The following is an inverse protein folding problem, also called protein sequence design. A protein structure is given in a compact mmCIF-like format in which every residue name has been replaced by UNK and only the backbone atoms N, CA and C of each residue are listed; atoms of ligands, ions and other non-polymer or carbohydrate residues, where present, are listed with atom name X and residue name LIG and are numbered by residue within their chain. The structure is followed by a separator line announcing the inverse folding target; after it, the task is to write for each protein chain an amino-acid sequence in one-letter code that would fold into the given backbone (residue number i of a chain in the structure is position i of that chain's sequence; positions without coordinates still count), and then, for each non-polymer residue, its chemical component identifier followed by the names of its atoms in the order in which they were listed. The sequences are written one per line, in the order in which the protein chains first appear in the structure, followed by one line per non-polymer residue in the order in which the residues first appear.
data_IF_899191054451
#
_entry.id   IF_899191054451
#
_cell.length_a   1.000
_cell.length_b   1.000
_cell.length_c   1.000
_cell.angle_alpha   90.00
_cell.angle_beta   90.00
_cell.angle_gamma   90.00
#
_symmetry.space_group_name_H-M   'P 1'
#
loop_
_entity.id
_entity.type
_entity.pdbx_description
1 polymer ?
#
# COMPACT_ATOMS: atom_id res chain seq x y z
N UNK A 1 -6.35 -38.80 -6.88
CA UNK A 1 -6.77 -38.20 -8.00
C UNK A 1 -7.25 -36.42 -7.38
N UNK A 2 -6.59 -35.51 -8.08
CA UNK A 2 -6.52 -34.02 -7.57
C UNK A 2 -7.81 -33.68 -8.55
N UNK A 3 -9.12 -33.64 -7.68
CA UNK A 3 -10.58 -32.91 -8.14
C UNK A 3 -10.16 -31.59 -9.14
N UNK A 4 -11.09 -31.33 -10.53
CA UNK A 4 -10.82 -30.01 -10.47
C UNK A 4 -11.66 -28.85 -9.46
N UNK A 5 -12.23 -29.54 -9.06
CA UNK A 5 -12.39 -28.37 -7.92
C UNK A 5 -11.47 -28.24 -6.69
N UNK A 6 -10.46 -29.07 -6.62
CA UNK A 6 -9.28 -28.28 -5.50
C UNK A 6 -8.86 -27.49 -6.70
N UNK A 7 -8.18 -27.71 -8.11
CA UNK A 7 -7.88 -26.52 -8.87
C UNK A 7 -8.67 -25.17 -9.21
N UNK A 8 -9.98 -25.10 -9.17
CA UNK A 8 -10.78 -24.09 -9.13
C UNK A 8 -10.96 -23.70 -7.54
N UNK A 9 -11.05 -24.23 -6.78
CA UNK A 9 -10.74 -23.63 -5.29
C UNK A 9 -9.45 -22.82 -5.34
N UNK A 10 -8.93 -23.15 -5.63
CA UNK A 10 -7.16 -22.38 -5.45
C UNK A 10 -6.85 -21.58 -6.14
N UNK A 11 -7.49 -21.52 -7.54
CA UNK A 11 -7.37 -20.03 -8.20
C UNK A 11 -8.19 -19.50 -7.59
N UNK A 12 -9.39 -19.64 -6.67
CA UNK A 12 -10.49 -18.60 -6.23
C UNK A 12 -9.25 -17.90 -5.04
N UNK A 13 -9.11 -19.26 -4.23
CA UNK A 13 -8.00 -18.31 -2.89
C UNK A 13 -6.67 -17.27 -3.55
N UNK A 14 -6.12 -17.93 -4.55
CA UNK A 14 -5.14 -16.93 -5.40
C UNK A 14 -5.77 -15.49 -5.86
N UNK A 15 -6.58 -15.66 -6.28
CA UNK A 15 -7.64 -14.39 -6.89
C UNK A 15 -8.04 -13.57 -5.79
N UNK A 16 -8.42 -14.12 -4.75
CA UNK A 16 -8.83 -13.14 -3.97
C UNK A 16 -7.65 -12.48 -2.80
N UNK A 17 -6.04 -13.30 -2.94
CA UNK A 17 -5.33 -12.67 -1.95
C UNK A 17 -4.97 -11.37 -2.92
N UNK A 18 -5.03 -11.87 -3.90
CA UNK A 18 -4.90 -10.83 -5.20
C UNK A 18 -5.08 -9.71 -5.06
N UNK A 19 -6.58 -9.48 -4.96
CA UNK A 19 -7.71 -8.49 -4.92
C UNK A 19 -7.30 -8.11 -3.36
N UNK A 20 -7.52 -8.45 -2.24
CA UNK A 20 -7.18 -7.96 -0.98
C UNK A 20 -5.72 -7.17 -1.03
N UNK A 21 -4.83 -7.90 -1.45
CA UNK A 21 -3.28 -7.10 -1.87
C UNK A 21 -3.32 -5.99 -2.32
N UNK A 22 -4.22 -5.65 -3.43
CA UNK A 22 -4.38 -5.00 -4.24
C UNK A 22 -5.26 -3.21 -3.19
N UNK A 23 -6.22 -4.14 -2.84
CA UNK A 23 -7.44 -2.55 -2.05
C UNK A 23 -6.41 -2.58 -0.77
N UNK A 24 -5.70 -3.22 -0.36
CA UNK A 24 -4.92 -2.75 0.73
C UNK A 24 -3.60 -1.79 0.76
N UNK A 25 -3.17 -1.53 -0.44
CA UNK A 25 -2.12 -0.84 -1.54
C UNK A 25 -2.91 -0.23 -1.39
N UNK A 26 -3.96 0.13 -2.38
CA UNK A 26 -4.67 1.69 -2.87
C UNK A 26 -5.09 2.44 -1.33
N UNK A 27 -6.18 1.40 -0.86
CA UNK A 27 -6.01 2.18 0.72
C UNK A 27 -4.78 3.09 1.30
N UNK A 28 -3.72 2.52 1.53
CA UNK A 28 -2.32 3.01 2.27
C UNK A 28 -1.89 4.23 1.23
N UNK A 29 -2.19 3.41 0.04
CA UNK A 29 -1.33 5.16 -1.04
C UNK A 29 -2.22 6.30 -0.82
N UNK A 30 -3.63 6.07 -1.10
CA UNK A 30 -4.54 6.84 -0.60
C UNK A 30 -4.41 8.21 0.67
N UNK A 31 -4.00 7.00 1.40
CA UNK A 31 -3.78 7.88 2.85
C UNK A 31 -2.71 8.72 3.03
N UNK A 32 -1.45 8.26 2.36
CA UNK A 32 -0.37 8.85 2.10
C UNK A 32 -0.54 10.18 1.45
N UNK A 33 -1.17 9.97 0.67
CA UNK A 33 -1.44 10.74 -0.88
C UNK A 33 -2.36 12.48 -0.34
N UNK A 34 -3.23 11.54 0.81
CA UNK A 34 -4.00 12.87 1.55
C UNK A 34 -3.00 13.58 2.18
N UNK A 35 -2.26 12.97 3.12
CA UNK A 35 -0.97 13.56 4.28
C UNK A 35 -0.84 15.07 3.70
N UNK A 36 0.05 14.22 2.63
CA UNK A 36 0.40 15.45 1.21
C UNK A 36 -0.10 16.00 0.96
N UNK A 37 -1.18 16.00 0.85
CA UNK A 37 -2.16 16.98 -0.13
C UNK A 37 -2.40 18.35 0.91
N UNK A 38 -2.32 17.86 2.09
CA UNK A 38 -2.61 18.82 3.18
C UNK A 38 -1.22 19.62 3.56
N UNK A 39 0.08 18.96 3.39
CA UNK A 39 0.92 19.73 3.33
C UNK A 39 1.23 20.56 2.39
N UNK A 40 0.93 20.25 1.17
CA UNK A 40 0.90 20.53 0.21
C UNK A 40 -0.17 22.52 -0.05
N UNK A 41 -0.95 22.26 0.47
CA UNK A 41 -2.04 23.40 1.26
C UNK A 41 -1.45 23.95 1.93
N UNK A 42 -0.83 23.62 2.56
CA UNK A 42 -0.58 24.98 3.61
C UNK A 42 0.70 25.44 3.32
N UNK A 43 1.46 24.46 2.27
CA UNK A 43 2.85 25.62 1.65
C UNK A 43 1.71 26.45 0.60
N UNK A 44 1.15 26.42 0.14
CA UNK A 44 0.43 26.84 -1.66
C UNK A 44 -0.36 27.95 -0.76
N UNK A 45 -1.00 27.22 0.49
CA UNK A 45 -2.03 28.52 0.32
C UNK A 45 -1.67 29.14 1.74
N UNK A 46 -1.75 28.50 2.68
CA UNK A 46 -1.99 29.17 4.07
C UNK A 46 -0.20 29.84 4.74
N UNK A 47 0.59 29.43 3.96
CA UNK A 47 2.44 30.43 4.12
C UNK A 47 2.47 31.23 3.56
N UNK A 48 2.06 31.55 2.64
CA UNK A 48 1.81 32.90 1.55
C UNK A 48 1.24 34.08 2.44
N UNK A 49 0.17 33.36 3.18
CA UNK A 49 -0.58 34.84 3.69
C UNK A 49 -0.35 35.02 5.37
N UNK A 50 0.53 33.79 5.96
CA UNK A 50 0.71 34.39 7.58
C UNK A 50 1.39 35.39 7.21
N UNK A 51 1.26 35.84 8.35
CA UNK A 51 2.54 37.23 8.97
C UNK A 51 4.15 35.94 8.82
N UNK A 52 5.09 37.17 8.96
CA UNK A 52 6.42 37.10 9.16
C UNK A 52 6.74 36.35 10.38
N UNK A 53 6.55 36.74 11.34
CA UNK A 53 6.61 35.84 12.57
C UNK A 53 6.14 34.57 12.82
N UNK A 54 5.31 34.34 12.30
CA UNK A 54 4.56 32.88 11.98
C UNK A 54 4.98 32.29 11.15
N UNK A 55 5.23 33.15 10.05
CA UNK A 55 5.95 31.99 8.62
C UNK A 55 6.77 31.07 9.17
N UNK A 56 8.13 31.80 9.40
CA UNK A 56 9.31 30.71 9.57
C UNK A 56 9.11 29.57 10.54
N UNK A 57 8.39 29.96 11.49
CA UNK A 57 7.68 28.96 12.50
C UNK A 57 6.91 27.60 11.60
N UNK A 58 6.35 27.98 10.71
CA UNK A 58 5.22 27.00 10.30
C UNK A 58 6.20 26.42 8.99
N UNK A 59 7.01 27.61 8.20
CA UNK A 59 8.05 26.50 7.22
C UNK A 59 8.16 25.42 8.21
N UNK A 60 9.01 25.67 9.26
CA UNK A 60 10.13 24.68 9.81
C UNK A 60 8.96 23.40 10.20
N UNK A 61 7.48 23.82 10.58
CA UNK A 61 6.74 23.05 10.60
C UNK A 61 6.48 21.64 9.59
N UNK A 62 6.54 22.88 8.41
CA UNK A 62 5.87 22.03 7.09
C UNK A 62 7.09 21.27 6.92
N UNK A 63 8.15 21.50 6.74
CA UNK A 63 9.37 20.54 6.40
C UNK A 63 9.61 19.56 7.12
N UNK A 64 9.40 19.55 8.84
CA UNK A 64 9.05 18.76 9.66
C UNK A 64 8.54 17.93 9.22
N UNK A 65 7.20 17.85 8.78
CA UNK A 65 5.73 17.54 8.78
C UNK A 65 6.37 16.10 7.24
N UNK A 66 6.82 17.18 6.17
CA UNK A 66 7.08 16.23 5.00
C UNK A 66 8.26 14.85 5.15
N UNK A 67 8.96 15.69 5.76
CA UNK A 67 10.51 14.57 6.32
C UNK A 67 9.72 13.38 6.65
N UNK A 68 8.37 13.50 8.21
CA UNK A 68 8.56 12.52 8.71
C UNK A 68 6.92 11.75 7.87
N UNK A 69 6.64 12.35 6.60
CA UNK A 69 5.39 11.58 5.93
C UNK A 69 6.34 11.24 4.91
N UNK A 70 7.05 11.84 4.47
CA UNK A 70 7.99 11.28 2.65
C UNK A 70 9.04 9.88 3.65
N UNK A 71 9.42 9.72 4.86
CA UNK A 71 10.17 8.72 5.80
C UNK A 71 9.63 7.91 5.70
N UNK A 72 8.30 7.90 6.20
CA UNK A 72 7.42 6.48 6.15
C UNK A 72 6.78 6.01 4.76
N UNK A 73 6.75 7.13 3.39
CA UNK A 73 6.39 6.55 2.38
C UNK A 73 7.86 5.62 1.52
N UNK A 74 9.00 6.38 1.86
CA UNK A 74 9.89 5.37 1.74
C UNK A 74 10.27 3.96 2.52
N UNK A 75 9.92 4.51 3.67
CA UNK A 75 10.02 3.31 4.24
C UNK A 75 8.76 2.12 3.68
N UNK A 76 7.99 2.04 3.21
CA UNK A 76 6.54 1.44 2.58
C UNK A 76 7.37 1.27 1.13
N UNK A 77 7.95 2.01 0.14
CA UNK A 77 8.09 1.49 -0.70
C UNK A 77 8.63 -0.05 -1.26
N UNK A 78 9.45 -0.13 -0.78
CA UNK A 78 9.97 -1.80 -0.86
C UNK A 78 9.30 -3.04 -0.84
N UNK A 79 8.27 -2.56 0.20
CA UNK A 79 7.44 -3.58 0.93
C UNK A 79 6.16 -3.46 -0.01
N UNK A 80 5.70 -2.48 -0.15
CA UNK A 80 4.56 -2.21 -1.61
C UNK A 80 4.79 -2.65 -2.66
N UNK A 81 6.13 -2.54 -3.53
CA UNK A 81 6.47 -2.90 -4.91
C UNK A 81 6.61 -4.72 -4.47
N UNK A 82 7.56 -4.97 -3.29
CA UNK A 82 7.78 -6.84 -3.11
C UNK A 82 5.94 -7.25 -3.40
N UNK A 83 5.19 -6.68 -3.06
CA UNK A 83 3.69 -7.42 -3.21
C UNK A 83 2.85 -7.25 -4.21
N UNK A 84 3.01 -6.02 -5.24
CA UNK A 84 3.63 -5.73 -6.18
C UNK A 84 3.64 -7.00 -7.45
N UNK A 85 5.01 -7.06 -7.40
CA UNK A 85 5.55 -8.23 -7.99
C UNK A 85 5.04 -9.57 -8.00
N UNK A 86 4.69 -9.82 -6.11
CA UNK A 86 4.35 -11.29 -6.24
C UNK A 86 3.16 -11.53 -7.10
N UNK A 87 2.17 -10.59 -6.36
CA UNK A 87 0.45 -10.32 -6.93
C UNK A 87 0.80 -10.45 -8.40
N UNK A 88 1.55 -9.48 -9.17
CA UNK A 88 1.71 -9.71 -10.51
C UNK A 88 2.05 -11.06 -11.22
N UNK A 89 2.85 -12.08 -10.86
CA UNK A 89 3.69 -13.01 -10.98
C UNK A 89 2.27 -14.16 -10.75
N UNK A 90 1.77 -13.59 -9.35
CA UNK A 90 0.88 -14.85 -9.29
C UNK A 90 -0.76 -14.59 -10.13
N UNK A 91 -1.07 -13.41 -10.72
CA UNK A 91 -1.57 -12.80 -11.74
C UNK A 91 -1.32 -14.00 -13.03
N UNK A 92 -0.33 -13.43 -13.32
CA UNK A 92 0.30 -14.57 -14.72
C UNK A 92 0.34 -16.17 -14.18
N UNK A 93 0.55 -16.78 -13.27
CA UNK A 93 0.23 -17.93 -13.02
C UNK A 93 -1.34 -18.20 -12.73
N UNK A 94 -1.87 -18.01 -12.34
CA UNK A 94 -3.35 -18.02 -12.22
C UNK A 94 -3.63 -18.01 -13.83
N UNK A 95 -3.67 -16.98 -14.67
CA UNK A 95 -3.87 -16.96 -16.00
C UNK A 95 -3.41 -18.42 -17.02
N UNK A 96 -2.38 -18.48 -16.79
CA UNK A 96 -2.01 -19.80 -17.26
C UNK A 96 -2.28 -21.29 -16.78
N UNK A 97 -2.75 -21.37 -15.65
CA UNK A 97 -3.25 -22.04 -15.19
C UNK A 97 -5.01 -22.17 -15.46
N UNK A 98 -5.48 -21.15 -15.72
CA UNK A 98 -6.89 -21.28 -16.50
C UNK A 98 -7.08 -21.66 -18.10
N UNK A 99 -5.92 -21.43 -18.63
CA UNK A 99 -5.55 -21.27 -19.88
C UNK A 99 -4.81 -22.44 -20.82
N UNK A 100 -4.11 -23.41 -19.90
CA UNK A 100 -3.36 -24.99 -20.28
C UNK A 100 -4.30 -25.83 -20.52
N UNK A 101 -5.43 -25.75 -19.38
CA UNK A 101 -6.50 -27.66 -19.92
C UNK A 101 -7.15 -26.84 -21.24
N UNK A 102 -6.99 -25.80 -21.48
CA UNK A 102 -7.83 -25.69 -23.12
C UNK A 102 -6.65 -26.23 -24.10
N UNK A 103 -5.33 -26.15 -23.92
CA UNK A 103 -4.02 -26.81 -25.24
C UNK A 103 -3.42 -27.81 -25.11
N UNK A 104 -3.93 -28.84 -23.56
CA UNK A 104 -2.98 -29.91 -23.68
C UNK A 104 -4.41 -31.16 -23.18
N UNK A 105 -4.46 -32.06 -23.31
CA UNK A 105 -4.91 -33.84 -23.26
C UNK A 105 -4.44 -34.68 -23.11
N UNK A 106 -4.03 -35.26 -21.92
CA UNK A 106 -4.56 -35.71 -20.42
C UNK A 106 -3.75 -35.31 -19.22
N UNK A 107 -4.17 -34.72 -18.30
CA UNK A 107 -3.90 -33.47 -17.47
C UNK A 107 -3.70 -34.25 -16.26
N UNK A 108 -3.72 -35.58 -16.14
CA UNK A 108 -3.51 -36.24 -14.65
C UNK A 108 -2.43 -35.97 -13.65
N UNK A 109 -0.87 -36.19 -14.02
CA UNK A 109 0.10 -36.24 -13.17
C UNK A 109 0.70 -34.24 -13.11
N UNK A 110 0.12 -33.62 -14.27
CA UNK A 110 0.51 -32.23 -14.16
C UNK A 110 0.33 -31.59 -13.34
N UNK A 111 -1.25 -31.92 -12.74
CA UNK A 111 -2.18 -31.04 -11.72
C UNK A 111 -1.42 -30.74 -10.76
N UNK A 112 -1.05 -32.08 -9.64
CA UNK A 112 -0.09 -31.73 -8.50
C UNK A 112 0.79 -31.01 -8.35
N UNK A 113 1.51 -30.75 -9.72
CA UNK A 113 3.14 -29.70 -10.11
C UNK A 113 1.99 -28.73 -9.88
N UNK A 114 1.22 -28.24 -11.08
CA UNK A 114 0.39 -27.11 -10.76
C UNK A 114 -0.29 -26.73 -9.71
N UNK A 115 -0.69 -27.41 -8.59
CA UNK A 115 -1.54 -27.29 -8.02
C UNK A 115 -0.43 -26.68 -6.83
N UNK A 116 0.78 -27.62 -6.42
CA UNK A 116 1.93 -27.04 -5.57
C UNK A 116 2.61 -25.82 -6.53
N UNK A 117 2.79 -25.47 -7.17
CA UNK A 117 3.41 -24.23 -7.73
C UNK A 117 2.55 -22.89 -7.73
N UNK A 118 1.42 -23.57 -7.65
CA UNK A 118 0.13 -22.23 -7.63
C UNK A 118 0.28 -21.77 -6.04
N UNK A 119 -0.05 -22.90 -5.39
CA UNK A 119 -0.01 -23.07 -3.93
C UNK A 119 1.28 -22.21 -2.88
N UNK A 120 2.14 -22.62 -4.04
CA UNK A 120 4.11 -21.82 -3.56
C UNK A 120 4.68 -20.32 -3.82
N UNK A 121 3.61 -20.07 -4.82
CA UNK A 121 3.40 -18.81 -5.59
C UNK A 121 2.51 -18.11 -4.75
N UNK A 122 1.50 -18.73 -4.36
CA UNK A 122 0.60 -17.83 -3.15
C UNK A 122 0.76 -17.34 -2.10
N UNK A 123 1.62 -18.67 -1.27
CA UNK A 123 2.04 -18.44 0.02
C UNK A 123 2.61 -17.09 0.19
N UNK A 124 3.99 -16.73 -0.06
CA UNK A 124 4.38 -15.32 -0.35
C UNK A 124 3.50 -14.27 0.15
N UNK A 125 2.57 -14.25 -0.57
CA UNK A 125 1.78 -13.09 -0.64
C UNK A 125 1.12 -12.87 0.76
N UNK A 126 0.48 -13.77 1.44
CA UNK A 126 -0.08 -13.01 2.87
C UNK A 126 0.86 -12.77 3.67
N UNK A 127 2.36 -13.54 3.54
CA UNK A 127 3.00 -12.73 4.44
C UNK A 127 3.84 -11.53 4.30
N UNK A 128 3.95 -11.01 2.92
CA UNK A 128 4.01 -9.23 2.25
C UNK A 128 3.25 -8.51 3.12
N UNK A 129 1.44 -9.36 2.57
CA UNK A 129 0.83 -8.31 2.99
C UNK A 129 0.79 -8.17 4.84
N UNK A 130 1.20 -8.97 5.35
CA UNK A 130 0.95 -8.92 7.16
C UNK A 130 2.31 -7.71 7.31
N UNK A 131 3.62 -8.32 6.46
CA UNK A 131 4.21 -7.24 6.71
C UNK A 131 3.99 -5.83 6.09
N UNK A 132 3.53 -5.44 5.08
CA UNK A 132 2.93 -4.15 4.73
C UNK A 132 2.40 -3.14 5.76
N UNK A 133 1.38 -4.66 6.22
CA UNK A 133 0.10 -4.10 7.43
C UNK A 133 0.80 -3.68 8.70
N UNK A 134 1.91 -4.18 8.82
CA UNK A 134 2.66 -4.47 10.18
C UNK A 134 3.85 -2.30 10.01
N UNK A 135 3.94 -2.92 9.11
CA UNK A 135 4.83 -1.32 8.63
C UNK A 135 4.08 -0.40 8.47
N UNK A 136 2.98 -0.33 8.46
CA UNK A 136 1.65 0.75 8.40
C UNK A 136 1.26 1.03 9.57
N UNK A 137 1.06 -0.14 10.47
CA UNK A 137 0.37 0.09 12.23
C UNK A 137 1.73 1.01 13.07
N UNK A 138 3.14 0.60 12.47
CA UNK A 138 3.95 1.04 12.81
C UNK A 138 3.96 2.78 12.47
N UNK A 139 3.54 3.14 11.43
CA UNK A 139 4.27 4.48 10.76
C UNK A 139 2.48 5.26 10.92
N UNK A 140 1.74 4.84 11.03
CA UNK A 140 0.48 5.88 10.96
C UNK A 140 0.40 7.03 12.35
N UNK A 141 1.11 5.91 13.53
CA UNK A 141 1.06 7.48 14.75
C UNK A 141 1.82 8.50 14.47
N UNK A 142 3.43 8.11 13.73
CA UNK A 142 3.89 8.89 13.17
C UNK A 142 3.73 10.33 12.26
N UNK A 143 2.51 9.75 11.24
CA UNK A 143 2.23 10.17 10.23
C UNK A 143 0.86 11.28 11.35
N UNK A 144 -0.01 10.64 11.43
CA UNK A 144 -0.71 11.13 12.29
C UNK A 144 -0.43 12.32 13.48
N UNK A 145 0.39 12.16 14.27
CA UNK A 145 1.23 13.19 14.67
C UNK A 145 1.84 14.21 14.08
N UNK A 146 2.09 13.87 13.20
CA UNK A 146 2.74 14.89 12.15
C UNK A 146 1.44 15.94 11.84
N UNK A 147 0.47 15.35 11.21
CA UNK A 147 -0.68 15.90 10.73
C UNK A 147 -1.36 16.99 11.69
N UNK A 148 -1.33 16.27 13.16
CA UNK A 148 -1.86 17.01 13.83
C UNK A 148 -1.27 18.15 14.17
N UNK A 149 0.06 17.93 14.83
CA UNK A 149 0.95 19.45 15.10
C UNK A 149 1.23 20.46 14.23
N UNK A 150 0.88 20.06 12.68
CA UNK A 150 0.40 21.05 11.45
C UNK A 150 -0.42 21.40 11.33
N UNK A 151 -1.52 21.16 11.60
CA UNK A 151 -2.68 21.32 12.07
C UNK A 151 -3.23 22.09 12.90
N UNK A 152 -2.37 22.22 14.12
CA UNK A 152 -2.12 22.65 15.36
C UNK A 152 -1.76 24.15 15.02
N UNK A 153 -0.44 23.94 14.66
CA UNK A 153 0.51 25.25 14.04
C UNK A 153 -0.41 25.74 12.76
N UNK A 154 -1.32 25.66 12.23
CA UNK A 154 -2.21 26.49 11.14
C UNK A 154 -3.33 26.90 11.84
N UNK A 155 -4.03 26.36 12.57
CA UNK A 155 -4.81 26.99 13.60
C UNK A 155 -4.32 28.26 14.41
N UNK A 156 -3.16 27.72 15.21
CA UNK A 156 -2.58 28.99 16.40
C UNK A 156 -2.29 30.30 15.29
N UNK A 157 -1.82 30.06 14.48
CA UNK A 157 -1.34 30.90 13.07
C UNK A 157 -2.53 31.97 12.75
N UNK A 158 -3.50 31.11 12.66
CA UNK A 158 -4.87 31.57 10.98
C UNK A 158 -5.49 32.47 12.64
N UNK A 159 -5.30 32.29 13.72
CA UNK A 159 -5.61 32.89 14.93
C UNK A 159 -4.92 34.43 15.33
N UNK A 160 -4.04 34.20 15.26
CA UNK A 160 -2.78 35.36 15.39
C UNK A 160 -3.05 36.10 14.90
N UNK A 161 -3.67 35.96 13.43
CA UNK A 161 -4.00 36.89 12.12
C UNK A 161 -5.38 37.57 12.60
N UNK A 162 -5.78 37.37 13.13
CA UNK A 162 -7.15 37.84 13.65
C UNK A 162 -7.69 38.71 14.36
#
# INVERSE_FOLDING_TARGET
MIELMDLSSAIQLACGINFAGSVIMDRHSRYIARCMEYVDYVRSVVLPRANAATRETLENRVVAAENEIFTARFALLPDIWRLQVLCFIAGIACALALVAPAFFKPFPIETANALGLLVAMFCPIPLALVEVGRRLKKFKPAIDNARDRLQKAVHEALRSDA
#
